data_IF_398239857100
#
_entry.id   IF_398239857100
#
_cell.length_a   1.000
_cell.length_b   1.000
_cell.length_c   1.000
_cell.angle_alpha   90.00
_cell.angle_beta   90.00
_cell.angle_gamma   90.00
#
_symmetry.space_group_name_H-M   'P 1'
#
loop_
_entity.id
_entity.type
_entity.pdbx_description
1 polymer ?
#
# COMPACT_ATOMS: atom_id res chain seq x y z
N UNK A 1 -67.34 23.00 8.87
CA UNK A 1 -67.47 21.98 8.74
C UNK A 1 -66.08 21.18 7.69
N UNK A 2 -65.40 20.48 8.05
CA UNK A 2 -65.62 19.01 8.46
C UNK A 2 -64.09 18.42 9.33
N UNK A 3 -64.46 18.00 10.33
CA UNK A 3 -64.08 17.21 11.83
C UNK A 3 -63.51 15.78 10.95
N UNK A 4 -62.10 15.76 10.94
CA UNK A 4 -61.53 14.25 10.61
C UNK A 4 -60.52 13.73 11.61
N UNK A 5 -60.87 13.71 13.23
CA UNK A 5 -60.38 12.58 14.36
C UNK A 5 -60.73 11.13 13.93
N UNK A 6 -59.35 10.37 14.24
CA UNK A 6 -59.26 9.10 14.29
C UNK A 6 -57.90 8.83 14.99
N UNK A 7 -57.46 7.82 15.43
CA UNK A 7 -56.88 8.04 16.84
C UNK A 7 -55.72 7.41 16.83
N UNK A 8 -54.89 7.89 18.08
CA UNK A 8 -53.98 6.88 18.62
C UNK A 8 -54.12 5.47 19.71
N UNK A 9 -53.85 4.17 18.89
CA UNK A 9 -54.36 2.72 19.55
C UNK A 9 -52.80 2.50 19.37
N UNK A 10 -52.57 2.57 20.97
CA UNK A 10 -51.42 0.84 21.05
C UNK A 10 -50.38 0.10 20.41
N UNK A 11 -49.27 -0.05 20.24
CA UNK A 11 -48.64 -1.10 20.26
C UNK A 11 -47.40 -1.13 21.12
N UNK A 12 -47.11 -2.40 21.43
CA UNK A 12 -46.47 -2.63 22.76
C UNK A 12 -45.16 -2.14 22.66
N UNK A 13 -44.09 -2.14 23.77
CA UNK A 13 -43.33 -2.55 24.49
C UNK A 13 -42.23 -3.98 23.71
N UNK A 14 -41.23 -3.52 23.36
CA UNK A 14 -40.08 -5.24 22.93
C UNK A 14 -40.25 -5.46 21.83
N UNK A 15 -39.57 -4.75 21.07
CA UNK A 15 -38.52 -5.50 19.75
C UNK A 15 -36.78 -4.86 20.08
N UNK A 16 -35.69 -5.63 20.66
CA UNK A 16 -34.68 -5.81 20.51
C UNK A 16 -33.98 -5.32 19.32
N UNK A 17 -33.11 -4.25 18.34
CA UNK A 17 -32.73 -4.29 17.66
C UNK A 17 -31.93 -5.87 17.79
N UNK A 18 -32.18 -6.64 16.26
CA UNK A 18 -31.56 -7.94 16.37
C UNK A 18 -30.17 -7.23 15.44
N UNK A 19 -29.10 -7.18 16.22
CA UNK A 19 -27.08 -6.84 15.22
C UNK A 19 -27.16 -8.19 14.68
N UNK A 20 -27.10 -7.49 13.06
CA UNK A 20 -26.73 -8.60 12.17
C UNK A 20 -25.30 -8.72 12.24
N UNK A 21 -24.27 -9.44 12.62
CA UNK A 21 -22.98 -9.29 13.01
C UNK A 21 -23.09 -10.49 11.93
N UNK A 22 -22.12 -10.23 10.53
CA UNK A 22 -21.69 -11.37 9.59
C UNK A 22 -20.89 -12.34 10.04
N UNK A 23 -20.59 -12.36 11.10
CA UNK A 23 -19.97 -13.43 12.11
C UNK A 23 -20.65 -14.21 12.69
N UNK A 24 -21.62 -15.08 12.47
CA UNK A 24 -22.58 -16.07 13.10
C UNK A 24 -21.43 -15.98 14.70
N UNK A 25 -22.48 -16.19 16.20
CA UNK A 25 -21.74 -16.13 17.38
C UNK A 25 -20.89 -17.42 17.75
N UNK A 26 -19.48 -17.51 18.02
CA UNK A 26 -19.05 -18.87 18.21
C UNK A 26 -19.26 -19.39 19.42
N UNK A 27 -19.88 -20.38 19.91
CA UNK A 27 -20.17 -21.21 21.24
C UNK A 27 -19.03 -21.38 21.47
N UNK A 28 -18.58 -21.11 23.32
CA UNK A 28 -17.42 -21.61 23.37
C UNK A 28 -17.23 -23.12 23.99
N UNK A 29 -16.25 -23.58 23.51
CA UNK A 29 -16.39 -25.18 24.24
C UNK A 29 -16.58 -25.21 25.99
N UNK A 30 -17.80 -25.67 26.23
CA UNK A 30 -17.86 -26.22 27.47
C UNK A 30 -17.09 -27.05 28.03
N UNK A 31 -16.12 -27.06 28.58
CA UNK A 31 -15.09 -28.32 29.56
C UNK A 31 -15.72 -29.29 29.92
N UNK A 32 -15.47 -30.56 29.61
CA UNK A 32 -16.10 -31.70 30.93
C UNK A 32 -16.25 -31.16 32.39
N UNK A 33 -17.65 -31.29 32.54
CA UNK A 33 -18.13 -31.01 34.20
C UNK A 33 -17.96 -32.40 34.55
N UNK A 34 -17.09 -32.95 35.58
CA UNK A 34 -16.44 -34.00 36.50
C UNK A 34 -17.35 -33.87 37.87
N UNK A 35 -18.54 -34.75 37.84
CA UNK A 35 -19.13 -34.73 39.20
C UNK A 35 -18.37 -35.92 39.89
N UNK A 36 -17.90 -35.98 41.10
CA UNK A 36 -17.65 -36.72 41.34
C UNK A 36 -18.28 -37.54 42.60
N UNK A 37 -19.43 -38.50 42.56
CA UNK A 37 -19.83 -39.04 43.58
C UNK A 37 -20.18 -40.90 43.20
N UNK A 38 -19.01 -41.65 43.44
CA UNK A 38 -19.30 -43.33 43.83
C UNK A 38 -18.79 -43.82 44.94
N UNK A 39 -20.32 -43.82 45.16
CA UNK A 39 -20.12 -45.05 46.13
C UNK A 39 -20.61 -46.53 46.01
N UNK A 40 -19.30 -47.27 46.69
CA UNK A 40 -19.71 -48.62 46.53
C UNK A 40 -20.41 -49.82 45.77
N UNK A 41 -20.04 -51.07 45.49
CA UNK A 41 -20.01 -52.11 45.53
C UNK A 41 -20.18 -52.95 43.88
N UNK A 42 -19.87 -54.17 44.40
CA UNK A 42 -20.00 -55.64 43.35
C UNK A 42 -18.47 -56.14 43.05
N UNK A 43 -18.31 -57.22 43.90
CA UNK A 43 -16.95 -57.76 43.18
C UNK A 43 -17.43 -59.14 42.05
N UNK A 44 -16.06 -59.62 41.68
CA UNK A 44 -15.93 -60.91 40.72
C UNK A 44 -16.35 -60.93 39.58
N UNK A 45 -15.86 -61.82 38.58
CA UNK A 45 -14.69 -63.32 38.63
C UNK A 45 -13.69 -62.75 37.18
N UNK A 46 -12.02 -62.83 37.82
CA UNK A 46 -11.35 -63.71 37.00
C UNK A 46 -11.06 -64.89 36.56
N UNK A 47 -10.17 -65.56 35.30
CA UNK A 47 -9.54 -64.76 34.57
C UNK A 47 -8.95 -65.36 33.10
N UNK A 48 -8.06 -65.16 32.14
CA UNK A 48 -7.65 -65.96 31.19
C UNK A 48 -6.51 -65.50 30.24
N UNK A 49 -5.41 -65.86 30.38
CA UNK A 49 -4.57 -66.40 29.13
C UNK A 49 -3.58 -64.89 28.50
N UNK A 50 -2.23 -65.37 28.54
CA UNK A 50 -1.16 -64.38 27.96
C UNK A 50 -0.71 -65.25 27.12
N UNK A 51 0.76 -64.58 26.36
CA UNK A 51 0.74 -64.25 25.28
C UNK A 51 1.68 -64.70 24.03
N UNK A 52 1.58 -65.00 22.48
CA UNK A 52 3.13 -65.14 21.75
C UNK A 52 1.86 -64.29 20.58
N UNK A 53 3.28 -63.88 19.40
CA UNK A 53 4.42 -64.06 19.56
C UNK A 53 4.27 -64.29 18.05
N UNK A 54 4.76 -63.59 16.90
CA UNK A 54 5.34 -64.28 15.53
C UNK A 54 6.00 -63.50 14.51
N UNK A 55 7.23 -62.81 14.20
CA UNK A 55 8.40 -62.26 13.04
C UNK A 55 7.80 -63.39 11.96
N UNK A 56 7.58 -62.24 10.77
CA UNK A 56 8.18 -63.42 8.94
C UNK A 56 8.73 -61.84 8.51
N UNK A 57 10.07 -62.27 8.56
CA UNK A 57 10.99 -61.87 7.45
C UNK A 57 11.12 -61.90 6.07
N UNK A 58 11.31 -61.05 5.43
CA UNK A 58 12.15 -60.59 4.03
C UNK A 58 12.16 -61.47 2.77
N UNK A 59 12.05 -61.14 1.80
CA UNK A 59 13.25 -61.32 0.90
C UNK A 59 12.96 -59.46 -0.53
N UNK A 60 14.10 -58.70 -0.20
CA UNK A 60 15.15 -58.46 -1.02
C UNK A 60 15.07 -58.95 -2.81
N UNK A 61 15.53 -57.79 -3.68
CA UNK A 61 16.21 -56.55 -3.88
C UNK A 61 16.35 -56.49 -5.36
N UNK A 62 17.31 -55.87 -6.10
CA UNK A 62 18.05 -54.18 -5.66
C UNK A 62 17.75 -53.09 -7.42
N UNK A 63 17.95 -52.30 -7.11
CA UNK A 63 19.17 -51.16 -7.79
C UNK A 63 18.58 -49.63 -7.67
N UNK A 64 19.24 -48.92 -7.38
CA UNK A 64 20.69 -48.47 -7.50
C UNK A 64 21.02 -47.40 -8.74
N UNK A 65 21.43 -46.18 -9.04
CA UNK A 65 21.97 -45.38 -8.25
C UNK A 65 22.42 -44.06 -8.43
N UNK A 66 22.59 -42.99 -7.64
CA UNK A 66 23.13 -41.73 -7.43
C UNK A 66 24.40 -40.93 -6.22
N UNK A 67 25.25 -40.54 -6.03
CA UNK A 67 26.24 -39.82 -7.31
C UNK A 67 27.48 -40.11 -6.71
N UNK A 68 28.90 -38.84 -7.01
CA UNK A 68 28.67 -37.79 -7.56
C UNK A 68 29.32 -36.90 -8.55
N UNK A 69 29.43 -35.33 -8.18
CA UNK A 69 30.46 -34.59 -9.27
C UNK A 69 31.67 -34.17 -8.02
N UNK A 70 32.46 -33.40 -8.64
CA UNK A 70 32.95 -32.51 -9.65
C UNK A 70 34.57 -32.12 -10.44
N UNK A 71 34.72 -31.79 -11.74
CA UNK A 71 35.70 -31.17 -11.96
C UNK A 71 35.71 -30.70 -13.79
N UNK A 72 36.52 -29.62 -13.40
CA UNK A 72 36.66 -28.06 -14.66
C UNK A 72 37.33 -28.72 -16.08
N UNK A 73 37.49 -28.10 -17.04
CA UNK A 73 37.35 -27.90 -18.43
C UNK A 73 38.59 -28.22 -18.95
N UNK A 74 38.65 -28.18 -20.42
CA UNK A 74 39.30 -27.34 -21.43
C UNK A 74 38.70 -26.73 -22.59
N UNK A 75 38.79 -25.80 -22.74
CA UNK A 75 39.75 -24.98 -23.45
C UNK A 75 39.42 -24.31 -25.09
N UNK A 76 39.50 -22.79 -25.41
CA UNK A 76 39.10 -22.68 -26.65
C UNK A 76 38.35 -21.57 -26.76
N UNK A 77 39.20 -20.36 -26.99
CA UNK A 77 38.69 -18.84 -27.60
C UNK A 77 39.23 -19.12 -28.88
N UNK A 78 38.52 -18.07 -29.75
CA UNK A 78 39.16 -17.95 -30.67
C UNK A 78 37.69 -16.59 -31.62
N UNK A 79 38.82 -15.37 -31.81
CA UNK A 79 37.83 -14.28 -32.48
C UNK A 79 38.08 -14.11 -33.84
N UNK A 80 37.61 -13.69 -34.87
CA UNK A 80 37.94 -13.30 -35.98
C UNK A 80 38.59 -11.74 -35.58
N UNK A 81 40.31 -11.59 -36.12
CA UNK A 81 40.70 -10.07 -36.15
C UNK A 81 39.99 -9.23 -37.58
N UNK A 82 40.21 -7.85 -36.85
CA UNK A 82 40.05 -6.89 -37.83
C UNK A 82 41.50 -6.98 -39.29
N UNK A 83 40.89 -6.61 -40.49
CA UNK A 83 42.29 -5.93 -41.47
C UNK A 83 42.06 -4.64 -41.40
N UNK A 84 43.41 -4.42 -41.51
CA UNK A 84 44.17 -3.06 -41.09
C UNK A 84 43.52 -1.63 -42.56
N UNK A 85 43.92 -0.23 -41.94
CA UNK A 85 44.10 0.56 -42.95
C UNK A 85 44.86 1.16 -44.12
N UNK A 86 43.65 1.23 -45.04
CA UNK A 86 44.90 2.13 -46.42
C UNK A 86 43.80 3.06 -47.33
N UNK A 87 44.17 3.76 -47.26
CA UNK A 87 43.85 4.74 -48.63
C UNK A 87 43.10 6.01 -48.82
N UNK A 88 43.90 7.46 -48.41
CA UNK A 88 43.51 8.71 -48.64
C UNK A 88 43.75 8.67 -49.86
N UNK A 89 42.67 9.59 -51.00
CA UNK A 89 43.86 10.47 -52.15
C UNK A 89 42.78 11.45 -51.71
N UNK A 90 43.41 13.02 -52.56
CA UNK A 90 43.28 14.06 -52.25
C UNK A 90 42.24 15.14 -52.50
N UNK A 91 42.69 16.26 -51.66
CA UNK A 91 41.85 18.12 -52.30
C UNK A 91 42.33 18.09 -53.49
N UNK A 92 41.02 18.41 -54.24
CA UNK A 92 41.44 19.72 -55.25
C UNK A 92 40.98 20.72 -55.16
N UNK A 93 41.69 21.85 -55.25
CA UNK A 93 41.70 23.70 -54.74
C UNK A 93 41.20 24.15 -56.35
N UNK A 94 40.45 25.46 -55.89
CA UNK A 94 40.77 26.02 -56.25
C UNK A 94 39.22 26.53 -57.73
N UNK A 95 38.43 27.36 -57.16
CA UNK A 95 37.46 28.22 -57.77
C UNK A 95 37.41 29.35 -57.31
N UNK A 96 37.17 30.21 -57.99
CA UNK A 96 37.22 32.02 -57.59
C UNK A 96 36.10 32.20 -57.57
N UNK A 97 35.31 32.79 -56.70
CA UNK A 97 33.43 33.62 -56.82
C UNK A 97 33.83 34.49 -56.67
N UNK A 98 33.99 35.57 -57.04
CA UNK A 98 33.88 37.43 -56.71
C UNK A 98 32.40 37.82 -56.63
N UNK A 99 32.18 37.91 -55.41
CA UNK A 99 30.74 38.35 -55.34
C UNK A 99 30.61 39.19 -54.62
N UNK A 100 30.36 40.34 -55.32
CA UNK A 100 29.91 41.89 -55.46
C UNK A 100 29.75 42.06 -53.56
N UNK A 101 30.04 43.40 -53.65
CA UNK A 101 30.07 44.33 -52.36
C UNK A 101 28.36 45.02 -52.58
N UNK A 102 28.01 44.29 -51.35
CA UNK A 102 26.08 44.70 -51.03
C UNK A 102 26.37 45.20 -49.28
N UNK A 103 26.18 46.26 -48.99
CA UNK A 103 26.08 47.04 -47.95
C UNK A 103 25.44 46.67 -47.08
N UNK A 104 25.51 46.01 -45.73
CA UNK A 104 24.25 46.13 -44.95
C UNK A 104 24.69 46.72 -43.35
N UNK A 105 23.91 48.05 -43.50
CA UNK A 105 23.75 48.54 -41.95
C UNK A 105 23.36 47.82 -41.08
N UNK A 106 24.87 47.88 -40.14
CA UNK A 106 24.46 47.13 -39.06
C UNK A 106 23.54 47.57 -38.00
N UNK A 107 22.99 46.29 -37.61
CA UNK A 107 22.10 46.23 -36.44
C UNK A 107 23.25 44.54 -35.77
N UNK A 108 24.55 44.69 -34.99
CA UNK A 108 25.04 44.02 -34.14
C UNK A 108 24.01 43.37 -32.99
N UNK A 109 23.00 42.46 -33.39
CA UNK A 109 22.18 41.99 -32.27
C UNK A 109 23.52 40.84 -31.87
N UNK A 110 24.28 41.04 -30.62
CA UNK A 110 25.23 40.01 -29.69
C UNK A 110 23.94 38.93 -29.68
N UNK A 111 24.52 37.76 -29.55
CA UNK A 111 23.57 36.38 -29.38
C UNK A 111 24.01 36.69 -27.86
N UNK A 112 22.91 36.62 -26.68
CA UNK A 112 23.25 36.76 -25.22
C UNK A 112 23.72 35.03 -25.42
N UNK A 113 25.19 35.52 -24.59
CA UNK A 113 25.86 34.51 -24.43
C UNK A 113 24.29 33.36 -22.86
N UNK A 114 24.94 32.07 -23.11
CA UNK A 114 24.67 31.28 -22.25
C UNK A 114 24.17 31.78 -20.42
N UNK A 115 22.94 32.51 -20.91
CA UNK A 115 22.16 32.71 -19.64
C UNK A 115 22.39 32.06 -17.95
N UNK A 116 23.58 32.43 -17.39
CA UNK A 116 24.21 32.22 -16.26
C UNK A 116 22.73 31.25 -15.23
N UNK A 117 23.12 30.21 -14.61
CA UNK A 117 21.78 29.92 -13.60
C UNK A 117 21.38 31.33 -12.98
N UNK A 118 20.23 31.48 -13.20
CA UNK A 118 20.10 32.60 -11.69
C UNK A 118 19.88 31.99 -9.96
N UNK A 119 21.02 32.10 -9.90
CA UNK A 119 21.07 31.65 -8.15
C UNK A 119 20.12 32.08 -7.87
N UNK A 120 18.94 31.00 -6.89
CA UNK A 120 18.13 31.74 -6.01
C UNK A 120 17.99 32.52 -5.14
N UNK A 121 17.11 32.93 -5.21
CA UNK A 121 17.40 34.16 -4.15
C UNK A 121 17.08 33.92 -2.98
N UNK A 122 18.23 34.16 -2.14
CA UNK A 122 18.69 33.83 -0.90
C UNK A 122 17.77 34.38 0.19
N UNK A 123 17.40 35.49 0.17
CA UNK A 123 16.14 36.06 0.77
C UNK A 123 14.53 35.84 0.65
N UNK A 124 13.99 35.08 0.18
CA UNK A 124 12.86 34.89 -0.70
C UNK A 124 12.09 33.28 0.51
N UNK A 125 11.74 34.16 1.22
CA UNK A 125 10.43 33.49 2.38
C UNK A 125 9.63 32.62 1.60
N UNK A 126 9.71 30.97 1.94
CA UNK A 126 8.80 30.55 0.92
C UNK A 126 7.03 31.03 1.69
N UNK A 127 6.47 30.63 0.28
CA UNK A 127 5.04 31.53 0.86
C UNK A 127 4.26 30.53 2.25
N UNK A 128 3.76 31.08 3.25
CA UNK A 128 3.41 30.89 4.20
C UNK A 128 2.66 29.57 3.64
N UNK A 129 1.34 29.85 2.61
CA UNK A 129 0.32 28.94 1.72
C UNK A 129 0.99 27.68 1.19
N UNK A 130 2.48 27.76 0.66
CA UNK A 130 3.37 26.59 -0.08
C UNK A 130 3.60 25.55 1.24
N UNK A 131 4.16 26.53 1.89
CA UNK A 131 4.86 25.89 3.59
C UNK A 131 3.58 24.86 4.02
N UNK A 132 2.49 25.27 4.00
CA UNK A 132 1.30 24.62 5.05
C UNK A 132 0.89 23.43 4.07
N UNK A 133 0.97 23.43 2.52
CA UNK A 133 0.16 22.84 1.71
C UNK A 133 1.20 21.54 1.32
N UNK A 134 2.69 21.75 1.46
CA UNK A 134 3.83 20.54 2.01
C UNK A 134 3.87 19.89 2.75
N UNK A 135 3.60 20.45 4.04
CA UNK A 135 3.45 19.97 5.74
C UNK A 135 1.99 18.85 5.47
N UNK A 136 1.16 19.37 4.84
CA UNK A 136 -0.38 18.44 4.87
C UNK A 136 -0.35 16.81 4.61
N UNK A 137 0.58 16.72 3.89
CA UNK A 137 0.80 15.12 4.19
C UNK A 137 1.83 14.54 5.32
N UNK A 138 2.22 15.43 5.76
CA UNK A 138 3.06 14.60 7.23
C UNK A 138 2.14 15.27 8.41
N UNK A 139 0.92 16.08 8.20
CA UNK A 139 0.09 16.25 8.86
C UNK A 139 -0.96 15.33 9.13
N UNK A 140 -1.44 14.70 7.78
CA UNK A 140 -1.84 13.94 7.32
C UNK A 140 -1.79 12.10 7.80
N UNK A 141 -0.39 12.23 8.09
CA UNK A 141 -0.14 11.02 9.05
C UNK A 141 0.26 10.83 10.11
N UNK A 142 0.15 12.05 11.05
CA UNK A 142 0.23 12.04 12.13
C UNK A 142 -1.33 11.92 12.73
N UNK A 143 -2.26 12.77 11.95
CA UNK A 143 -3.65 12.90 12.51
C UNK A 143 -4.41 11.55 12.08
N UNK A 144 -3.83 10.60 11.27
CA UNK A 144 -4.30 9.47 10.96
C UNK A 144 -3.62 7.96 11.67
N UNK A 145 -2.75 8.19 12.43
CA UNK A 145 -1.57 7.07 13.17
C UNK A 145 -2.09 7.27 14.71
N UNK A 146 -1.80 8.33 15.13
CA UNK A 146 -2.45 8.75 16.18
C UNK A 146 -3.98 8.39 16.84
N UNK A 147 -4.51 8.85 15.78
CA UNK A 147 -6.63 8.16 15.61
C UNK A 147 -6.47 6.90 15.75
N UNK A 148 -5.52 5.70 14.84
CA UNK A 148 -5.48 4.56 14.65
C UNK A 148 -5.22 3.86 15.84
N UNK A 149 -3.82 4.41 16.58
CA UNK A 149 -2.96 3.82 17.72
C UNK A 149 -4.15 4.39 18.93
N UNK A 150 -4.17 5.40 18.60
CA UNK A 150 -5.43 5.84 20.26
C UNK A 150 -6.51 4.73 19.92
N UNK A 151 -7.13 4.92 19.37
CA UNK A 151 -8.43 4.01 19.38
C UNK A 151 -8.30 2.29 19.28
N UNK A 152 -6.89 1.80 18.88
CA UNK A 152 -6.84 -0.08 19.35
C UNK A 152 -6.38 0.14 20.51
N UNK A 153 -5.61 1.13 21.34
CA UNK A 153 -5.26 0.97 22.39
C UNK A 153 -6.63 1.09 23.67
N UNK A 154 -7.57 1.65 22.94
CA UNK A 154 -8.52 2.27 24.01
C UNK A 154 -9.97 1.17 23.50
N UNK A 155 -9.49 0.23 22.91
CA UNK A 155 -10.69 -0.52 22.03
C UNK A 155 -10.10 -2.24 23.30
N UNK A 156 -10.25 -2.19 24.48
CA UNK A 156 -9.81 -3.42 24.87
C UNK A 156 -9.61 -4.73 24.44
N UNK A 157 -11.16 -4.94 23.63
CA UNK A 157 -11.81 -5.66 22.72
C UNK A 157 -10.95 -6.30 21.58
N UNK A 158 -10.25 -5.30 20.90
CA UNK A 158 -9.69 -5.16 19.55
C UNK A 158 -8.33 -6.12 19.62
N UNK A 159 -8.70 -6.90 19.21
CA UNK A 159 -7.67 -7.99 18.29
C UNK A 159 -7.00 -7.77 16.87
N UNK A 160 -5.88 -7.01 16.99
CA UNK A 160 -4.81 -7.34 15.66
C UNK A 160 -5.46 -8.61 14.51
N UNK A 161 -5.24 -9.89 15.22
CA UNK A 161 -5.51 -10.93 14.30
C UNK A 161 -7.33 -11.30 13.69
N UNK A 162 -7.69 -10.45 14.54
CA UNK A 162 -9.39 -11.31 14.68
C UNK A 162 -10.34 -10.16 14.18
N UNK A 163 -9.62 -8.85 14.31
CA UNK A 163 -10.51 -7.54 13.66
C UNK A 163 -10.21 -7.09 12.71
N UNK A 164 -10.96 -5.92 11.89
CA UNK A 164 -10.79 -5.14 11.07
C UNK A 164 -10.32 -4.04 11.79
N UNK A 165 -9.38 -2.67 11.72
CA UNK A 165 -9.03 -1.36 12.11
C UNK A 165 -10.88 -0.81 11.94
N UNK A 166 -11.12 -1.05 11.21
CA UNK A 166 -12.12 -0.58 10.29
C UNK A 166 -13.71 -0.61 11.63
N UNK A 167 -13.38 -1.56 12.08
CA UNK A 167 -14.39 -1.73 13.42
C UNK A 167 -14.28 -0.71 14.70
N UNK A 168 -12.86 -0.81 14.85
CA UNK A 168 -13.00 0.52 15.97
C UNK A 168 -13.87 1.65 15.66
N UNK A 169 -14.11 2.26 13.80
CA UNK A 169 -15.31 3.22 14.23
C UNK A 169 -16.57 2.86 14.15
N UNK A 170 -17.06 1.64 14.51
CA UNK A 170 -18.12 0.65 14.08
C UNK A 170 -19.29 2.07 15.13
N UNK A 171 -20.92 1.93 14.22
CA UNK A 171 -21.85 2.45 15.39
C UNK A 171 -21.69 1.77 16.75
N UNK A 172 -21.85 2.54 17.88
CA UNK A 172 -22.10 2.11 18.94
C UNK A 172 -20.73 1.81 20.04
N UNK A 173 -19.60 2.08 19.44
CA UNK A 173 -18.32 1.96 19.94
C UNK A 173 -18.01 3.19 20.84
N UNK A 174 -17.61 3.24 21.97
CA UNK A 174 -17.21 4.37 22.97
C UNK A 174 -16.30 5.68 21.98
N UNK A 175 -15.32 5.42 21.65
CA UNK A 175 -14.79 6.24 20.47
C UNK A 175 -14.16 5.71 19.35
N UNK A 176 -15.68 5.92 18.38
CA UNK A 176 -15.92 5.84 17.31
C UNK A 176 -15.62 6.72 16.45
N UNK A 177 -15.96 7.52 16.87
CA UNK A 177 -15.24 8.96 16.57
C UNK A 177 -13.81 9.59 16.36
N UNK A 178 -13.40 9.15 16.98
CA UNK A 178 -11.67 9.27 17.44
C UNK A 178 -10.91 8.38 16.45
N UNK A 179 -11.51 7.44 15.64
CA UNK A 179 -10.57 6.53 14.23
C UNK A 179 -11.71 7.38 13.27
N UNK A 180 -13.05 7.26 13.64
CA UNK A 180 -13.98 8.02 12.04
C UNK A 180 -13.53 9.45 11.93
N UNK A 181 -12.96 10.02 12.48
CA UNK A 181 -12.74 11.57 12.63
C UNK A 181 -10.99 11.93 11.74
N UNK A 182 -10.33 11.00 13.17
CA UNK A 182 -8.77 10.80 12.30
C UNK A 182 -8.98 10.17 11.11
N UNK A 183 -9.67 9.48 10.32
CA UNK A 183 -9.56 9.17 8.67
C UNK A 183 -10.00 10.08 8.11
N UNK A 184 -11.11 10.46 8.46
CA UNK A 184 -11.88 11.90 7.26
C UNK A 184 -10.52 13.03 7.35
N UNK A 185 -10.17 13.27 8.77
CA UNK A 185 -8.95 14.89 8.57
C UNK A 185 -8.01 13.90 8.08
N UNK A 186 -7.52 12.57 8.01
CA UNK A 186 -6.11 12.32 7.84
C UNK A 186 -6.12 12.47 6.02
N UNK A 187 -7.47 12.01 5.48
CA UNK A 187 -7.54 11.85 3.97
C UNK A 187 -7.66 13.21 3.59
N UNK A 188 -8.50 14.09 3.98
CA UNK A 188 -8.76 15.94 3.47
C UNK A 188 -7.17 16.25 3.34
N UNK A 189 -6.53 16.43 3.86
CA UNK A 189 -5.41 16.37 4.41
C UNK A 189 -4.07 15.69 3.35
N UNK A 190 -4.71 14.49 3.02
CA UNK A 190 -3.58 13.89 2.19
C UNK A 190 -4.02 14.49 1.04
N UNK A 191 -5.26 14.53 0.76
CA UNK A 191 -5.92 14.74 -0.47
C UNK A 191 -5.22 16.41 -0.94
N UNK A 192 -4.94 17.14 0.17
CA UNK A 192 -4.53 18.34 -0.46
C UNK A 192 -2.98 18.76 -0.73
N UNK A 193 -2.13 17.40 -0.11
CA UNK A 193 -1.05 17.06 0.26
C UNK A 193 -0.69 16.59 -1.20
N UNK A 194 -1.74 15.23 -2.34
CA UNK A 194 -1.63 14.98 -3.43
C UNK A 194 -1.62 15.89 -4.39
N UNK A 195 -2.70 17.09 -4.07
CA UNK A 195 -2.79 18.01 -5.20
C UNK A 195 -1.71 18.72 -5.11
N UNK A 196 -1.02 19.10 -4.45
CA UNK A 196 0.50 19.97 -4.09
C UNK A 196 1.35 19.24 -4.92
N UNK A 197 1.38 18.27 -4.68
CA UNK A 197 2.66 16.72 -5.20
C UNK A 197 1.97 16.57 -7.26
N UNK A 198 0.86 16.71 -7.58
CA UNK A 198 0.08 16.89 -8.72
C UNK A 198 0.81 17.52 -9.30
N UNK A 199 1.09 19.20 -8.98
CA UNK A 199 1.46 20.62 -9.88
C UNK A 199 3.05 20.30 -9.92
N UNK A 200 3.99 19.09 -9.63
CA UNK A 200 5.24 19.12 -9.48
C UNK A 200 5.30 17.97 -11.05
N UNK A 201 4.17 17.48 -11.67
CA UNK A 201 3.96 15.91 -12.25
C UNK A 201 4.58 16.53 -13.34
N UNK A 202 5.76 16.23 -14.84
CA UNK A 202 5.58 16.51 -15.60
C UNK A 202 5.25 16.20 -16.09
N UNK A 203 4.72 14.53 -15.92
CA UNK A 203 5.06 13.34 -16.87
C UNK A 203 3.41 12.89 -16.90
N UNK A 204 2.59 11.92 -17.71
CA UNK A 204 1.28 11.50 -17.76
C UNK A 204 1.45 10.12 -17.03
N UNK A 205 2.47 9.50 -17.01
CA UNK A 205 2.49 8.81 -15.79
C UNK A 205 2.57 9.08 -14.14
N UNK A 206 3.50 10.16 -13.66
CA UNK A 206 2.97 11.25 -12.76
C UNK A 206 1.94 11.81 -12.35
N UNK A 207 0.80 12.19 -13.13
CA UNK A 207 -0.45 12.96 -13.24
C UNK A 207 -1.04 10.99 -13.10
N UNK A 208 -1.28 10.40 -13.61
CA UNK A 208 -1.97 9.04 -13.40
C UNK A 208 -1.88 8.50 -11.78
N UNK A 209 -0.54 9.08 -11.43
CA UNK A 209 0.24 8.30 -9.91
C UNK A 209 -1.21 9.20 -8.92
N UNK A 210 -0.29 10.55 -8.98
CA UNK A 210 -1.35 11.89 -8.23
C UNK A 210 -2.68 11.51 -8.54
N UNK A 211 -3.61 11.73 -9.30
CA UNK A 211 -4.97 10.99 -9.94
C UNK A 211 -5.31 9.52 -8.55
N UNK A 212 -4.70 8.97 -8.76
CA UNK A 212 -4.48 7.47 -7.99
C UNK A 212 -4.62 7.44 -6.49
N UNK A 213 -3.81 8.19 -6.36
CA UNK A 213 -3.47 8.77 -4.70
C UNK A 213 -4.50 9.83 -4.53
N UNK A 214 -5.01 10.74 -5.23
CA UNK A 214 -6.52 11.36 -4.83
C UNK A 214 -7.49 10.91 -4.47
N UNK A 215 -7.76 9.95 -5.31
CA UNK A 215 -8.81 8.63 -5.26
C UNK A 215 -8.47 8.12 -3.97
N UNK A 216 -7.24 7.35 -3.72
CA UNK A 216 -6.98 6.93 -2.67
C UNK A 216 -7.22 7.56 -1.65
N UNK A 217 -6.78 8.91 -1.12
CA UNK A 217 -6.84 9.53 0.19
C UNK A 217 -8.48 10.33 0.01
N UNK A 218 -9.36 10.49 -0.83
CA UNK A 218 -11.08 10.30 -1.00
C UNK A 218 -11.42 9.28 -0.16
N UNK A 219 -11.27 7.94 -0.49
CA UNK A 219 -11.50 7.14 -0.26
C UNK A 219 -11.22 6.83 1.35
N UNK A 220 -10.33 7.03 1.65
CA UNK A 220 -9.66 7.24 3.51
C UNK A 220 -10.73 7.96 3.67
N UNK A 221 -10.83 9.22 3.59
CA UNK A 221 -12.23 9.81 4.08
C UNK A 221 -13.24 9.38 4.14
N UNK A 222 -14.02 8.93 2.87
CA UNK A 222 -14.92 8.02 2.63
C UNK A 222 -15.17 7.04 3.66
N UNK A 223 -13.99 5.84 3.93
CA UNK A 223 -14.19 5.23 5.26
C UNK A 223 -14.36 5.96 6.38
N UNK A 224 -13.99 6.89 6.71
CA UNK A 224 -14.55 7.26 8.23
C UNK A 224 -15.56 8.17 8.29
N UNK A 225 -16.37 8.68 6.65
CA UNK A 225 -17.82 9.27 6.80
C UNK A 225 -18.57 8.37 6.50
N UNK A 226 -18.39 6.98 6.17
CA UNK A 226 -19.53 5.67 5.97
C UNK A 226 -18.74 4.41 7.10
N UNK A 227 -19.15 4.30 8.24
CA UNK A 227 -18.51 3.54 9.24
C UNK A 227 -18.90 1.80 9.09
N UNK A 228 -18.79 0.88 9.54
CA UNK A 228 -19.17 -0.27 9.59
C UNK A 228 -20.65 -0.23 9.67
N UNK A 229 -21.15 -1.48 9.12
CA UNK A 229 -22.55 -1.57 8.69
C UNK A 229 -23.46 -0.43 7.15
N UNK A 230 -22.38 0.33 7.16
CA UNK A 230 -23.17 1.39 5.87
C UNK A 230 -22.66 0.30 5.11
N UNK A 231 -23.41 0.39 3.87
CA UNK A 231 -23.27 -0.38 2.38
C UNK A 231 -22.29 0.72 1.58
N UNK A 232 -21.60 1.72 1.74
CA UNK A 232 -20.38 2.43 1.11
C UNK A 232 -19.42 1.87 1.98
N UNK A 233 -19.50 1.40 2.94
CA UNK A 233 -18.49 1.58 4.02
C UNK A 233 -16.95 0.72 2.85
N UNK A 234 -17.55 -0.79 2.39
CA UNK A 234 -17.01 -2.10 1.96
C UNK A 234 -16.39 -1.25 0.21
N UNK A 235 -17.25 -0.75 -0.47
CA UNK A 235 -16.66 -0.02 -2.05
C UNK A 235 -15.47 1.13 -1.72
N UNK A 236 -15.65 2.03 -0.50
CA UNK A 236 -14.54 2.97 -0.21
C UNK A 236 -13.32 2.24 0.86
N UNK A 237 -13.59 1.32 1.61
CA UNK A 237 -12.52 0.46 1.87
C UNK A 237 -11.10 -0.17 0.55
N UNK A 238 -11.94 -0.75 -0.41
CA UNK A 238 -11.58 -1.45 -1.24
C UNK A 238 -11.29 -0.44 -1.85
N UNK A 239 -11.47 0.58 -2.29
CA UNK A 239 -11.03 1.89 -3.40
C UNK A 239 -9.52 2.39 -2.76
N UNK A 240 -9.66 2.46 -1.42
CA UNK A 240 -8.68 3.40 -0.70
C UNK A 240 -7.15 2.40 -1.45
N UNK A 241 -7.46 1.35 -1.19
CA UNK A 241 -6.18 -0.24 -0.97
C UNK A 241 -6.02 -0.13 -2.40
N UNK A 242 -6.97 -0.04 -3.57
CA UNK A 242 -6.53 -0.40 -4.71
C UNK A 242 -6.48 0.40 -4.93
N UNK A 243 -6.41 1.68 -5.17
CA UNK A 243 -6.26 3.05 -5.63
C UNK A 243 -4.56 3.34 -5.04
N UNK A 244 -4.40 3.04 -3.81
CA UNK A 244 -3.08 3.07 -3.12
C UNK A 244 -2.00 2.67 -3.54
N UNK A 245 -2.03 1.29 -4.12
CA UNK A 245 -1.26 0.15 -4.69
C UNK A 245 -1.35 0.69 -6.08
N UNK A 246 -2.12 1.28 -6.86
CA UNK A 246 -1.54 1.50 -8.33
C UNK A 246 -0.84 2.84 -8.61
N UNK A 247 -1.46 4.00 -7.45
CA UNK A 247 -1.05 5.11 -6.69
C UNK A 247 0.26 5.21 -6.60
N UNK A 248 0.93 4.25 -6.21
CA UNK A 248 2.42 4.51 -5.23
C UNK A 248 3.17 3.34 -6.68
N UNK A 249 2.51 2.31 -7.14
CA UNK A 249 3.04 1.85 -8.69
C UNK A 249 3.24 2.99 -9.52
N UNK A 250 2.57 3.76 -9.89
CA UNK A 250 2.76 4.62 -11.28
C UNK A 250 3.15 5.77 -10.38
N UNK A 251 2.92 6.68 -9.45
CA UNK A 251 4.41 7.57 -8.88
C UNK A 251 5.93 7.22 -8.87
N UNK A 252 5.72 5.88 -7.91
CA UNK A 252 7.23 5.09 -7.70
C UNK A 252 7.77 5.05 -9.77
N UNK A 253 6.93 4.45 -10.60
CA UNK A 253 7.26 4.17 -12.32
C UNK A 253 8.10 5.71 -12.68
N UNK A 254 7.04 7.06 -12.51
CA UNK A 254 7.23 8.35 -12.88
C UNK A 254 8.80 8.54 -12.20
N UNK A 255 9.14 8.33 -10.96
CA UNK A 255 10.30 8.51 -10.74
C UNK A 255 11.34 8.27 -11.25
N UNK A 256 11.02 6.58 -11.72
CA UNK A 256 12.22 5.61 -11.91
C UNK A 256 12.60 6.20 -13.33
N UNK A 257 11.12 6.42 -14.02
CA UNK A 257 11.59 7.19 -15.49
C UNK A 257 12.45 8.69 -15.54
N UNK A 258 11.75 9.25 -14.55
CA UNK A 258 12.46 10.54 -14.41
C UNK A 258 14.16 10.85 -13.70
N UNK A 259 14.48 9.52 -14.21
CA UNK A 259 16.17 9.39 -13.46
C UNK A 259 16.28 9.16 -12.26
N UNK A 260 15.61 9.14 -11.07
CA UNK A 260 15.39 8.87 -9.23
C UNK A 260 14.93 7.53 -9.01
N UNK A 261 16.09 6.39 -9.69
CA UNK A 261 15.42 5.13 -9.14
C UNK A 261 15.32 4.72 -7.84
N UNK A 262 16.26 5.00 -6.95
CA UNK A 262 16.14 4.80 -5.78
C UNK A 262 14.96 4.81 -5.03
N UNK A 263 14.79 6.23 -4.61
CA UNK A 263 13.60 6.52 -4.85
C UNK A 263 12.02 6.10 -5.45
N UNK A 264 12.29 5.99 -6.66
CA UNK A 264 11.21 5.52 -7.70
C UNK A 264 10.86 3.99 -7.20
N UNK A 265 11.84 2.94 -6.90
CA UNK A 265 11.79 1.67 -6.79
C UNK A 265 11.30 1.56 -4.76
N UNK A 266 12.00 2.69 -4.27
CA UNK A 266 11.04 2.72 -2.95
C UNK A 266 10.06 2.56 -2.67
N UNK A 267 9.27 3.42 -3.88
CA UNK A 267 7.60 3.91 -3.70
C UNK A 267 7.26 3.02 -4.54
N UNK A 268 7.49 1.96 -5.61
CA UNK A 268 7.05 0.71 -6.27
C UNK A 268 6.89 -0.03 -4.89
N UNK A 269 7.93 -0.72 -4.27
CA UNK A 269 8.16 -1.59 -3.37
C UNK A 269 7.24 -1.33 -2.49
N UNK A 270 6.57 -0.27 -1.72
CA UNK A 270 5.49 0.05 -0.82
C UNK A 270 3.96 0.12 -1.49
N UNK A 271 3.55 0.24 -2.68
CA UNK A 271 2.68 -0.42 -3.48
C UNK A 271 3.01 -2.16 -3.55
N UNK A 272 3.60 -2.72 -4.20
CA UNK A 272 4.09 -4.53 -3.59
C UNK A 272 3.83 -4.58 -2.22
N UNK A 273 4.36 -3.69 -1.49
CA UNK A 273 4.15 -4.32 -0.01
C UNK A 273 2.52 -4.13 0.32
N UNK A 274 1.81 -3.44 -0.04
CA UNK A 274 0.36 -3.13 0.39
C UNK A 274 -0.46 -4.56 -0.53
N UNK A 275 -0.05 -4.63 -1.79
CA UNK A 275 -0.23 -5.61 -2.63
C UNK A 275 -0.14 -7.11 -2.11
N UNK A 276 0.67 -7.45 -1.61
CA UNK A 276 1.65 -8.63 -0.96
C UNK A 276 0.61 -9.19 0.48
N UNK A 277 0.58 -7.75 1.52
CA UNK A 277 -0.05 -8.07 2.48
C UNK A 277 -1.26 -8.51 2.06
N UNK A 278 -2.72 -7.35 1.59
CA UNK A 278 -3.82 -8.31 0.51
C UNK A 278 -3.69 -9.71 0.27
N UNK A 279 -3.32 -10.17 -1.01
CA UNK A 279 -2.65 -11.20 -1.29
C UNK A 279 -2.84 -12.19 -0.08
N UNK A 280 -1.24 -12.24 0.69
CA UNK A 280 -0.92 -13.18 1.74
C UNK A 280 -2.16 -13.32 3.02
N UNK A 281 -3.08 -12.46 3.06
CA UNK A 281 -4.58 -12.56 3.62
C UNK A 281 -5.42 -13.00 2.90
N UNK A 282 -5.54 -12.68 1.96
CA UNK A 282 -6.70 -13.89 1.03
C UNK A 282 -6.14 -15.12 1.00
N UNK A 283 -4.85 -15.49 0.67
CA UNK A 283 -4.12 -16.88 0.41
C UNK A 283 -4.57 -17.84 1.96
N UNK A 284 -4.64 -17.07 3.32
CA UNK A 284 -4.68 -17.62 4.30
C UNK A 284 -6.40 -17.72 4.48
N UNK A 285 -7.25 -16.89 4.23
CA UNK A 285 -8.56 -16.71 3.89
C UNK A 285 -9.39 -18.32 3.27
N UNK A 286 -8.80 -18.16 2.28
CA UNK A 286 -8.84 -19.36 1.38
C UNK A 286 -8.51 -20.59 2.01
N UNK A 287 -7.32 -20.51 3.22
CA UNK A 287 -6.78 -21.58 3.69
C UNK A 287 -8.06 -22.48 4.54
N UNK A 288 -9.06 -21.73 5.01
CA UNK A 288 -10.12 -21.94 5.44
C UNK A 288 -9.80 -21.01 7.07
N UNK A 289 -9.50 -20.46 7.27
CA UNK A 289 -9.18 -19.52 8.55
C UNK A 289 -9.85 -18.26 8.16
N UNK A 290 -10.34 -17.45 8.89
CA UNK A 290 -11.09 -16.27 8.69
C UNK A 290 -10.40 -15.01 9.46
N UNK A 291 -9.01 -14.99 9.24
CA UNK A 291 -8.57 -13.54 9.78
C UNK A 291 -9.18 -12.53 9.79
N UNK A 292 -8.89 -11.29 10.50
CA UNK A 292 -9.12 -10.44 10.57
C UNK A 292 -8.65 -9.76 9.56
N UNK A 293 -8.69 -8.25 9.33
CA UNK A 293 -7.83 -7.59 8.19
C UNK A 293 -7.18 -6.80 8.77
N UNK A 294 -6.86 -6.12 9.80
CA UNK A 294 -6.61 -5.06 10.83
C UNK A 294 -4.75 -5.23 9.93
N UNK A 295 -4.23 -6.44 9.99
CA UNK A 295 -2.82 -6.21 9.48
C UNK A 295 -2.42 -5.38 7.91
N UNK A 296 -3.03 -6.14 7.20
CA UNK A 296 -3.35 -5.64 5.99
C UNK A 296 -3.76 -4.22 5.56
N UNK A 297 -4.66 -3.65 6.50
CA UNK A 297 -5.20 -2.27 6.62
C UNK A 297 -3.82 -1.57 6.75
N UNK A 298 -3.54 -1.98 7.71
CA UNK A 298 -2.41 -1.14 9.06
C UNK A 298 -1.07 -1.15 8.08
N UNK A 299 -0.64 -2.41 7.05
CA UNK A 299 0.35 -2.04 6.10
C UNK A 299 -0.01 -1.41 5.00
N UNK A 300 -1.31 -1.26 4.29
CA UNK A 300 -1.34 0.12 3.83
C UNK A 300 -1.24 1.24 4.38
N UNK A 301 -1.60 1.71 5.54
CA UNK A 301 -1.36 2.92 6.41
C UNK A 301 -0.10 3.05 6.30
N UNK A 302 0.57 1.80 6.40
CA UNK A 302 2.10 2.54 6.63
C UNK A 302 3.19 2.29 5.02
N UNK A 303 2.26 1.59 4.13
CA UNK A 303 2.73 2.40 2.74
C UNK A 303 2.42 3.48 2.60
N UNK A 304 1.39 4.31 2.86
CA UNK A 304 1.29 5.30 2.42
C UNK A 304 1.96 6.57 3.18
N UNK A 305 2.47 6.22 4.56
CA UNK A 305 3.49 7.22 5.28
C UNK A 305 4.82 7.43 5.24
N UNK A 306 4.97 5.89 4.39
CA UNK A 306 6.63 5.66 3.92
C UNK A 306 6.58 6.60 2.29
N UNK A 307 5.37 7.06 1.60
CA UNK A 307 5.45 7.60 0.66
C UNK A 307 5.42 9.26 0.51
N UNK A 308 4.87 9.29 2.21
CA UNK A 308 4.57 11.33 2.10
C UNK A 308 5.97 11.73 2.38
N UNK A 309 7.26 11.11 2.98
CA UNK A 309 8.53 11.60 3.22
C UNK A 309 9.10 12.07 1.98
N UNK A 310 9.33 11.11 1.01
CA UNK A 310 10.10 11.33 -0.25
C UNK A 310 9.04 11.99 -1.55
N UNK A 311 8.20 12.18 -1.87
CA UNK A 311 7.00 12.90 -1.98
C UNK A 311 7.17 14.32 -1.42
N UNK A 312 7.52 14.84 -0.33
CA UNK A 312 7.62 15.67 0.62
C UNK A 312 9.03 16.43 -0.09
N UNK A 313 9.57 15.58 0.03
CA UNK A 313 11.47 15.97 -0.30
C UNK A 313 11.22 16.76 -1.66
N UNK A 314 10.23 15.64 -2.74
CA UNK A 314 10.10 16.43 -4.08
C UNK A 314 10.07 17.71 -4.16
N UNK A 315 8.33 17.81 -3.66
CA UNK A 315 8.19 18.88 -3.51
C UNK A 315 8.78 20.34 -3.06
N UNK A 316 9.50 20.07 -2.33
CA UNK A 316 10.34 21.11 -0.91
C UNK A 316 12.19 21.26 -2.00
N UNK A 317 12.45 20.57 -2.94
CA UNK A 317 13.35 20.37 -4.16
C UNK A 317 13.40 21.37 -5.10
N UNK A 318 11.91 21.22 -5.55
CA UNK A 318 11.14 22.30 -6.87
C UNK A 318 11.07 23.55 -6.40
N UNK A 319 10.84 23.88 -4.93
CA UNK A 319 10.51 24.82 -4.68
C UNK A 319 11.61 25.70 -4.14
N UNK A 320 12.61 25.23 -4.00
CA UNK A 320 14.43 25.83 -4.33
C UNK A 320 14.84 26.28 -5.49
N UNK A 321 14.36 25.67 -6.58
CA UNK A 321 14.89 25.72 -8.29
C UNK A 321 14.34 26.56 -8.86
N UNK A 322 12.98 27.20 -8.31
CA UNK A 322 12.19 28.36 -8.83
C UNK A 322 12.28 29.61 -8.84
#
# INVERSE_FOLDING_TARGET
MLQGSYPLSSLPCGSVPVTYSPYGPKQSPRGPVTDAENGTGGRTTEPGHDPEGIDHQIRARPGGNRPPNPGTPPGGIDHPRRTGPEGEPPIPGGEFLHVRSGDPTTVSATPDGPESPRRPDPGRIPDPLDRALTWSGAAAVVVSFVAIVASTLLAPWFSWTGNALSELGAPGEPYAWLFNWGLILGGLLGSVFVCRVALESDSVVGWAGSALLLAATGSLAAVGAFPVGDPRHGPAAVAFFVFLTYGLVADGSARVLAGRPRTGLLVVWLGMANATAWLLWALVAAAGDAPGVAIPEFVGALAMAGWVYPATQRVRRSAAED
#
